data_IF_725352632013
#
_entry.id   IF_725352632013
#
_cell.length_a   1.000
_cell.length_b   1.000
_cell.length_c   1.000
_cell.angle_alpha   90.00
_cell.angle_beta   90.00
_cell.angle_gamma   90.00
#
_symmetry.space_group_name_H-M   'P 1'
#
loop_
_entity.id
_entity.type
_entity.pdbx_description
1 polymer ?
#
# COMPACT_ATOMS: atom_id res chain seq x y z
N UNK A 1 -17.59 -4.54 2.40
CA UNK A 1 -16.59 -4.93 1.61
C UNK A 1 -16.37 -3.26 0.53
N UNK A 2 -14.95 -2.57 0.59
CA UNK A 2 -14.38 -2.07 0.21
C UNK A 2 -14.70 -1.75 -1.19
N UNK A 3 -15.28 -0.55 -1.79
CA UNK A 3 -15.76 -0.81 -2.85
C UNK A 3 -14.77 0.39 -3.59
N UNK A 4 -13.74 0.89 -3.44
CA UNK A 4 -13.13 2.03 -4.03
C UNK A 4 -12.46 1.46 -5.69
N UNK A 5 -12.40 0.58 -5.70
CA UNK A 5 -12.07 -0.11 -7.41
C UNK A 5 -12.71 0.02 -8.06
N UNK A 6 -14.85 0.18 -8.18
CA UNK A 6 -15.81 0.47 -8.67
C UNK A 6 -15.55 1.57 -9.38
N UNK A 7 -14.76 2.81 -9.37
CA UNK A 7 -14.92 4.21 -9.83
C UNK A 7 -14.11 4.16 -11.04
N UNK A 8 -13.82 3.53 -12.02
CA UNK A 8 -13.24 3.26 -13.20
C UNK A 8 -13.48 4.68 -13.64
N UNK A 9 -14.92 4.31 -14.24
CA UNK A 9 -15.39 5.73 -15.39
C UNK A 9 -14.62 6.59 -14.47
N UNK A 10 -15.51 7.13 -13.32
CA UNK A 10 -14.72 8.64 -12.58
C UNK A 10 -13.49 8.43 -12.80
N UNK A 11 -12.62 7.56 -12.42
CA UNK A 11 -10.84 7.54 -12.40
C UNK A 11 -10.79 7.66 -13.69
N UNK A 12 -11.38 7.80 -14.97
CA UNK A 12 -10.68 8.12 -16.02
C UNK A 12 -10.52 9.48 -16.57
N UNK A 13 -11.02 9.96 -15.90
CA UNK A 13 -11.42 11.45 -16.14
C UNK A 13 -10.81 12.38 -14.81
N UNK A 14 -11.14 11.98 -13.85
CA UNK A 14 -11.27 12.84 -12.58
C UNK A 14 -9.76 12.43 -11.73
N UNK A 15 -9.38 11.43 -11.75
CA UNK A 15 -8.40 10.44 -10.66
C UNK A 15 -7.34 11.02 -10.91
N UNK A 16 -6.30 11.89 -9.69
CA UNK A 16 -4.63 11.70 -9.76
C UNK A 16 -4.16 10.65 -8.78
N UNK A 17 -5.03 9.78 -8.43
CA UNK A 17 -4.86 8.23 -7.44
C UNK A 17 -4.04 7.84 -7.99
N UNK A 18 -2.58 7.69 -8.00
CA UNK A 18 -1.56 5.87 -8.13
C UNK A 18 -2.04 5.29 -6.88
N UNK A 19 -3.02 4.42 -7.53
CA UNK A 19 -2.91 3.35 -6.49
C UNK A 19 -2.19 1.94 -6.12
N UNK A 20 -1.94 1.54 -5.13
CA UNK A 20 -0.71 0.61 -4.98
C UNK A 20 -1.61 0.29 -3.84
N UNK A 21 -0.96 -1.53 -3.58
CA UNK A 21 -1.13 -2.30 -2.63
C UNK A 21 0.30 -2.53 -1.73
N UNK A 22 -0.14 -2.83 -0.21
CA UNK A 22 1.30 -2.97 0.86
C UNK A 22 1.02 -4.18 0.88
N UNK A 23 1.93 -4.63 0.90
CA UNK A 23 1.95 -6.35 1.78
C UNK A 23 3.26 -6.81 2.32
N UNK A 24 2.89 -7.67 3.05
CA UNK A 24 4.23 -8.15 4.16
C UNK A 24 4.00 -9.75 3.08
N UNK A 25 5.37 -10.80 3.10
CA UNK A 25 5.69 -11.81 2.82
C UNK A 25 5.41 -12.41 4.27
N UNK A 26 5.05 -13.21 4.70
CA UNK A 26 4.81 -14.27 6.16
C UNK A 26 5.62 -15.39 5.56
N UNK A 27 6.00 -16.36 6.88
CA UNK A 27 6.87 -17.50 6.87
C UNK A 27 7.04 -18.46 5.63
N UNK A 28 5.50 -18.93 5.54
CA UNK A 28 5.33 -19.49 4.31
C UNK A 28 5.36 -19.17 3.05
N UNK A 29 5.53 -17.95 2.61
CA UNK A 29 5.28 -17.90 1.64
C UNK A 29 3.92 -16.87 1.11
N UNK A 30 2.92 -17.03 1.85
CA UNK A 30 1.76 -16.51 1.96
C UNK A 30 1.90 -14.56 2.51
N UNK A 31 1.30 -14.10 1.55
CA UNK A 31 1.13 -12.52 1.80
C UNK A 31 -0.26 -12.06 2.16
N UNK A 32 0.12 -11.03 3.04
CA UNK A 32 -1.29 -9.84 3.75
C UNK A 32 -0.79 -8.74 3.09
N UNK A 33 -2.01 -7.90 2.66
CA UNK A 33 -1.91 -6.41 2.15
C UNK A 33 -2.89 -6.04 2.20
N UNK A 34 -2.80 -4.59 2.24
CA UNK A 34 -3.76 -3.59 2.36
C UNK A 34 -3.73 -2.82 0.96
N UNK A 35 -4.88 -1.92 0.49
CA UNK A 35 -4.92 -1.06 -0.73
C UNK A 35 -4.74 0.00 0.23
N UNK A 36 -3.65 0.53 -1.20
CA UNK A 36 -3.12 1.97 -0.90
C UNK A 36 -3.62 3.15 -1.81
N UNK A 37 -4.52 4.08 -1.58
CA UNK A 37 -5.12 5.29 -2.77
C UNK A 37 -4.71 5.81 -3.00
N UNK A 38 -3.56 7.35 -2.50
CA UNK A 38 -3.31 8.22 -2.75
C UNK A 38 -1.33 8.24 -2.92
N UNK A 39 -0.94 9.12 -4.26
CA UNK A 39 0.68 8.56 -4.11
C UNK A 39 1.44 7.85 -3.60
N UNK A 40 0.83 6.37 -4.94
CA UNK A 40 1.44 5.09 -4.80
C UNK A 40 2.61 5.02 -5.42
N UNK A 41 3.08 6.22 -6.01
CA UNK A 41 4.82 5.37 -6.89
C UNK A 41 5.63 5.59 -5.88
N UNK A 42 6.83 5.18 -6.69
CA UNK A 42 8.03 4.68 -5.52
C UNK A 42 8.46 5.93 -5.13
N UNK A 43 8.29 7.20 -5.79
CA UNK A 43 9.32 8.14 -5.96
C UNK A 43 8.53 8.77 -4.37
N UNK A 44 6.97 8.65 -4.12
CA UNK A 44 6.33 9.00 -2.90
C UNK A 44 6.12 7.93 -1.68
N UNK A 45 5.74 6.42 -2.30
CA UNK A 45 4.96 5.65 -1.16
C UNK A 45 6.85 4.33 -0.70
N UNK A 46 6.88 4.41 -1.87
CA UNK A 46 7.76 3.30 -1.78
C UNK A 46 8.98 4.62 -0.10
N UNK A 47 9.02 5.85 -0.88
CA UNK A 47 10.66 6.43 -0.13
C UNK A 47 10.13 6.33 1.71
N UNK A 48 8.44 6.94 1.76
CA UNK A 48 7.82 6.86 2.91
C UNK A 48 7.80 5.13 3.70
N UNK A 49 7.29 4.32 3.18
CA UNK A 49 7.31 3.02 3.97
C UNK A 49 9.11 2.54 3.85
N UNK A 50 9.81 3.20 3.22
CA UNK A 50 11.28 2.69 3.51
C UNK A 50 12.12 3.58 4.79
N UNK A 51 11.28 4.81 4.76
CA UNK A 51 11.94 5.80 5.54
C UNK A 51 11.49 5.29 7.11
N UNK A 52 9.89 5.00 7.20
CA UNK A 52 9.24 5.46 8.58
C UNK A 52 8.19 3.84 8.87
N UNK A 53 8.48 2.84 7.86
CA UNK A 53 7.72 1.72 7.82
C UNK A 53 8.91 0.82 7.71
N UNK A 54 9.78 0.48 8.22
CA UNK A 54 11.11 0.13 8.27
C UNK A 54 11.63 -1.59 9.06
N UNK A 55 10.45 -2.32 9.64
CA UNK A 55 10.79 -3.15 11.06
C UNK A 55 9.37 -3.87 10.36
N UNK A 56 9.46 -5.37 10.80
CA UNK A 56 8.37 -6.11 10.56
C UNK A 56 7.11 -5.56 11.40
N UNK A 57 7.47 -5.48 12.46
CA UNK A 57 6.62 -4.60 13.72
C UNK A 57 5.83 -3.61 13.19
N UNK A 58 6.07 -2.67 12.68
CA UNK A 58 5.51 -1.50 12.05
C UNK A 58 4.79 -1.82 11.02
N UNK A 59 5.31 -2.53 9.84
CA UNK A 59 4.71 -3.07 8.31
C UNK A 59 3.39 -3.89 8.79
N UNK A 60 3.51 -4.96 9.76
CA UNK A 60 2.35 -5.44 10.08
C UNK A 60 1.40 -4.54 10.77
N UNK A 61 2.14 -3.86 11.74
CA UNK A 61 0.50 -2.75 12.56
C UNK A 61 -0.01 -1.75 11.28
N UNK A 62 0.82 -1.51 10.35
CA UNK A 62 0.66 -0.72 9.33
C UNK A 62 -0.89 -1.57 8.33
N UNK A 63 -0.13 -2.60 7.81
CA UNK A 63 -0.95 -3.64 6.77
C UNK A 63 -2.62 -3.74 8.13
N UNK A 64 -2.43 -4.51 9.42
CA UNK A 64 -3.65 -5.06 10.39
C UNK A 64 -4.71 -3.58 10.23
N UNK A 65 -4.30 -2.78 9.54
CA UNK A 65 -5.64 -1.54 9.87
C UNK A 65 -6.54 -1.60 8.48
N UNK A 66 -5.89 -2.49 7.77
CA UNK A 66 -7.02 -2.67 6.48
C UNK A 66 -6.42 -1.73 5.59
N UNK A 67 -7.69 -1.32 4.55
CA UNK A 67 -7.12 -0.63 3.32
C UNK A 67 -7.06 0.81 4.05
N UNK A 68 -6.49 1.20 3.41
CA UNK A 68 -6.34 3.19 3.62
C UNK A 68 -6.23 3.92 2.51
N UNK A 69 -6.65 4.70 2.72
CA UNK A 69 -6.67 6.22 1.50
C UNK A 69 -5.15 6.67 1.39
N UNK A 70 -4.63 6.82 2.68
CA UNK A 70 -3.02 6.99 2.57
C UNK A 70 -2.16 6.47 4.03
N UNK A 71 -1.09 6.37 3.74
CA UNK A 71 -0.50 5.71 4.58
C UNK A 71 0.38 7.01 5.60
N UNK A 72 0.13 7.92 5.22
CA UNK A 72 1.34 8.88 5.66
C UNK A 72 0.55 10.79 5.37
N UNK A 73 -0.70 10.54 6.28
CA UNK A 73 -1.28 12.12 6.57
C UNK A 73 -1.22 12.65 8.02
N UNK A 74 -1.32 13.88 7.96
CA UNK A 74 -1.45 14.45 9.46
C UNK A 74 -2.83 14.57 10.10
N UNK A 75 -4.36 14.08 9.00
CA UNK A 75 -5.20 13.97 9.72
C UNK A 75 -5.60 12.72 9.38
N UNK A 76 -7.04 12.67 9.90
CA UNK A 76 -7.52 11.22 9.42
C UNK A 76 -8.99 11.70 9.28
N UNK A 77 -9.68 11.60 7.91
CA UNK A 77 -10.54 12.47 7.35
C UNK A 77 -11.16 13.74 7.97
N UNK A 78 -10.27 14.38 8.14
CA UNK A 78 -10.18 15.33 8.37
C UNK A 78 -10.17 16.16 9.77
N UNK A 79 -10.45 15.10 10.54
CA UNK A 79 -10.05 15.37 11.94
C UNK A 79 -8.35 15.14 12.52
N UNK A 80 -8.32 15.77 13.20
CA UNK A 80 -6.73 15.81 14.19
C UNK A 80 -6.57 14.19 14.81
N UNK A 81 -5.10 13.87 14.44
CA UNK A 81 -4.79 13.00 14.70
C UNK A 81 -4.88 12.45 16.42
N UNK A 82 -5.50 11.24 16.89
CA UNK A 82 -5.42 11.11 18.61
C UNK A 82 -4.38 10.01 18.80
N UNK A 83 -3.70 9.31 17.62
CA UNK A 83 -2.78 8.32 18.07
C UNK A 83 -1.53 8.86 18.59
N UNK A 84 -1.08 10.30 18.45
CA UNK A 84 0.17 10.67 19.18
C UNK A 84 1.02 11.25 18.21
N UNK A 85 0.74 10.57 16.70
CA UNK A 85 1.78 10.76 15.33
C UNK A 85 1.30 12.25 14.91
N UNK A 86 2.11 12.57 14.59
CA UNK A 86 1.81 13.75 13.18
C UNK A 86 1.31 13.15 11.88
N UNK A 87 1.83 12.70 11.35
CA UNK A 87 1.54 11.40 10.57
C UNK A 87 1.78 9.96 10.73
N UNK A 88 0.46 8.99 10.42
CA UNK A 88 0.19 8.27 9.45
C UNK A 88 -0.69 7.72 8.62
N UNK A 89 -1.15 6.43 9.55
CA UNK A 89 -2.17 5.84 8.05
C UNK A 89 -3.55 6.58 8.54
N UNK A 90 -4.31 7.02 7.53
CA UNK A 90 -6.02 7.29 7.25
C UNK A 90 -6.57 6.20 6.37
N UNK A 91 -6.98 5.17 7.45
CA UNK A 91 -7.77 3.99 7.08
C UNK A 91 -9.14 4.23 7.01
N UNK A 92 -10.04 3.50 6.16
CA UNK A 92 -11.57 3.40 5.79
C UNK A 92 -11.67 2.75 6.90
N UNK A 93 -11.51 2.02 7.59
CA UNK A 93 -12.28 1.41 8.62
C UNK A 93 -12.77 2.82 9.70
N UNK A 94 -11.55 3.51 9.65
CA UNK A 94 -11.95 4.72 10.56
C UNK A 94 -13.29 5.55 10.49
N UNK A 95 -13.89 5.39 8.97
CA UNK A 95 -15.20 6.20 9.18
C UNK A 95 -15.87 4.91 8.38
N UNK A 96 -16.15 3.94 9.00
CA UNK A 96 -17.52 3.02 9.21
C UNK A 96 -16.97 1.78 8.28
N UNK A 97 -15.94 1.65 7.51
CA UNK A 97 -16.15 1.12 6.03
C UNK A 97 -14.98 -0.67 6.97
N UNK A 98 -15.66 -1.67 6.50
CA UNK A 98 -15.41 -2.82 6.92
C UNK A 98 -14.37 -3.15 5.50
N UNK A 99 -12.77 -2.85 5.68
CA UNK A 99 -11.82 -3.32 4.76
C UNK A 99 -10.65 -3.76 5.17
N UNK A 100 -10.83 -4.95 5.54
CA UNK A 100 -9.38 -5.68 5.97
C UNK A 100 -8.73 -6.25 5.52
N UNK A 101 -7.14 -6.82 5.59
CA UNK A 101 -6.39 -6.92 4.95
C UNK A 101 -6.60 -8.24 3.63
N UNK A 102 -6.07 -8.12 3.05
CA UNK A 102 -6.63 -9.45 1.64
C UNK A 102 -5.12 -10.10 2.13
N UNK A 103 -6.02 -11.54 1.82
CA UNK A 103 -4.77 -12.92 2.21
C UNK A 103 -4.48 -13.47 0.77
N UNK A 104 -3.56 -13.43 0.43
CA UNK A 104 -3.06 -14.03 -1.30
C UNK A 104 -1.84 -15.20 -0.68
N UNK A 105 -2.13 -16.14 -1.45
CA UNK A 105 -1.41 -17.73 -1.02
C UNK A 105 0.24 -17.77 -1.14
N UNK A 106 0.17 -16.91 -2.03
CA UNK A 106 1.78 -16.66 -2.91
C UNK A 106 1.75 -15.34 -3.45
N UNK A 107 2.99 -15.22 -4.20
CA UNK A 107 3.37 -13.83 -4.47
C UNK A 107 2.53 -13.90 -6.07
N UNK A 108 2.44 -15.02 -6.40
CA UNK A 108 1.67 -14.97 -8.42
C UNK A 108 0.39 -14.46 -7.86
N UNK A 109 -0.45 -14.95 -6.57
CA UNK A 109 -1.90 -14.37 -6.42
C UNK A 109 -1.71 -12.83 -6.26
N UNK A 110 -0.80 -12.62 -5.30
CA UNK A 110 -0.68 -11.06 -5.32
C UNK A 110 -0.60 -10.41 -6.28
N UNK A 111 0.27 -10.94 -7.25
CA UNK A 111 0.51 -10.28 -8.61
C UNK A 111 -0.61 -9.99 -9.47
N UNK A 112 -1.44 -11.25 -9.50
CA UNK A 112 -2.12 -11.20 -10.58
C UNK A 112 -3.58 -10.34 -9.82
N UNK A 113 -3.50 -9.69 -8.78
CA UNK A 113 -4.79 -8.58 -8.17
C UNK A 113 -4.15 -7.72 -8.00
N UNK A 114 -3.18 -7.04 -7.86
CA UNK A 114 -2.20 -6.09 -8.07
C UNK A 114 -2.73 -4.81 -8.89
N UNK A 115 -2.61 -3.92 -7.84
CA UNK A 115 -2.63 -2.20 -8.75
C UNK A 115 -1.91 -1.73 -9.30
N UNK A 116 -1.62 -0.10 -9.86
CA UNK A 116 -0.40 0.09 -10.56
C UNK A 116 0.97 0.37 -10.07
N UNK A 117 1.13 -0.27 -8.66
CA UNK A 117 2.24 -0.54 -7.85
C UNK A 117 1.79 -1.63 -6.87
N UNK A 118 2.80 -2.58 -6.53
CA UNK A 118 2.88 -3.61 -5.87
C UNK A 118 4.03 -3.41 -4.53
N UNK A 119 3.87 -3.27 -3.16
CA UNK A 119 4.91 -3.19 -2.46
C UNK A 119 5.44 -4.48 -1.59
N UNK A 120 6.50 -4.81 -1.42
CA UNK A 120 6.44 -6.08 -0.57
C UNK A 120 7.62 -6.21 0.28
N UNK A 121 7.26 -6.47 1.62
CA UNK A 121 8.42 -6.06 2.52
C UNK A 121 8.43 -7.52 2.75
N UNK A 122 9.76 -8.37 2.68
CA UNK A 122 10.40 -9.61 2.34
C UNK A 122 11.81 -9.33 3.09
N UNK A 123 12.67 -10.50 3.83
CA UNK A 123 13.40 -10.67 4.83
C UNK A 123 13.91 -8.60 5.36
N UNK A 124 13.37 -8.06 5.78
CA UNK A 124 14.40 -6.54 6.49
C UNK A 124 13.36 -5.91 5.14
N UNK A 125 13.38 -5.69 4.23
CA UNK A 125 13.26 -4.94 3.05
C UNK A 125 11.60 -4.52 2.13
N UNK A 126 11.68 -3.83 1.84
CA UNK A 126 10.92 -3.40 0.54
C UNK A 126 11.71 -3.57 -0.69
N UNK A 127 10.58 -4.12 -1.60
CA UNK A 127 10.83 -4.03 -2.85
C UNK A 127 9.32 -3.93 -3.83
N UNK A 128 9.52 -2.71 -4.97
CA UNK A 128 8.45 -2.15 -5.33
C UNK A 128 8.40 -2.58 -6.51
N UNK A 129 6.86 -2.89 -7.56
CA UNK A 129 6.87 -3.43 -8.59
C UNK A 129 5.70 -2.43 -9.33
N UNK A 130 6.12 -2.12 -10.33
CA UNK A 130 5.55 -1.80 -11.63
C UNK A 130 4.61 -2.39 -12.27
N UNK A 131 3.19 -2.37 -11.95
CA UNK A 131 2.46 -3.39 -12.49
C UNK A 131 1.85 -2.63 -14.01
N UNK A 132 1.88 -1.89 -14.43
CA UNK A 132 1.52 -1.02 -15.55
C UNK A 132 1.27 -2.23 -16.63
N UNK A 133 2.27 -3.01 -17.14
CA UNK A 133 2.79 -3.85 -18.12
C UNK A 133 2.22 -5.31 -17.84
N UNK A 134 1.92 -5.22 -16.38
CA UNK A 134 2.51 -6.43 -15.76
C UNK A 134 1.36 -7.62 -16.92
N UNK A 135 2.76 -8.72 -16.96
CA UNK A 135 2.15 -10.04 -17.76
C UNK A 135 2.16 -11.22 -16.87
N UNK A 136 1.28 -11.82 -16.57
CA UNK A 136 1.06 -13.22 -15.61
C UNK A 136 1.48 -14.43 -16.08
N UNK A 137 2.37 -14.27 -17.11
CA UNK A 137 3.61 -15.03 -17.81
C UNK A 137 4.65 -14.85 -17.00
N UNK A 138 5.20 -13.55 -16.55
CA UNK A 138 6.21 -13.83 -16.43
C UNK A 138 6.47 -12.89 -15.02
N UNK A 139 7.24 -13.10 -14.10
CA UNK A 139 7.53 -12.53 -12.78
C UNK A 139 7.85 -11.56 -12.71
N UNK A 140 7.02 -10.64 -12.02
CA UNK A 140 7.84 -8.89 -12.43
C UNK A 140 8.57 -8.49 -11.54
N UNK A 141 9.82 -8.19 -12.04
CA UNK A 141 10.83 -8.17 -11.69
C UNK A 141 11.05 -6.13 -10.90
N UNK A 142 11.45 -6.27 -9.76
CA UNK A 142 11.34 -4.95 -8.89
C UNK A 142 12.15 -3.86 -9.62
N UNK A 143 11.18 -2.45 -9.00
CA UNK A 143 11.62 -1.27 -9.91
C UNK A 143 12.65 -0.44 -8.33
N UNK A 144 13.57 -0.09 -8.97
CA UNK A 144 13.90 1.18 -8.03
C UNK A 144 13.13 2.06 -6.94
N UNK A 145 13.42 2.07 -5.88
CA UNK A 145 13.31 3.23 -5.38
C UNK A 145 13.56 4.14 -4.84
N UNK A 146 13.78 5.42 -5.41
CA UNK A 146 14.77 6.27 -5.13
C UNK A 146 15.18 6.46 -3.58
N UNK A 147 16.73 6.55 -3.12
CA UNK A 147 16.85 6.87 -2.06
C UNK A 147 16.63 8.32 -1.79
N UNK A 148 16.95 8.17 -0.24
CA UNK A 148 16.40 9.59 0.35
C UNK A 148 15.42 9.78 1.11
N UNK A 149 15.12 9.70 2.16
CA UNK A 149 14.36 10.25 3.01
C UNK A 149 13.33 11.68 2.41
N UNK A 150 11.40 11.51 2.14
CA UNK A 150 11.10 12.65 1.97
C UNK A 150 10.95 13.48 3.58
N UNK A 151 11.14 14.68 3.21
CA UNK A 151 11.10 16.21 3.88
C UNK A 151 9.74 16.18 4.31
N UNK A 152 9.19 15.23 5.51
CA UNK A 152 7.89 16.05 5.77
C UNK A 152 7.64 15.92 7.36
#
# INVERSE_FOLDING_TARGET
MCSHPQNRLSHIFFTMATRSRIGIELQDGSILSSYHHWDGYPSWLGRILETHYNTKEKVSSLIDGGDMSSCWSDTVWGQERTDGNKYGPEYYSARGENCPPRYDKDMEEFFSMGEEYSYIFRNGNWFAYDMHEFDDTVAPEPVEIPAGALAV
#
